data_IF_315313368000
#
_entry.id   IF_315313368000
#
_cell.length_a   1.000
_cell.length_b   1.000
_cell.length_c   1.000
_cell.angle_alpha   90.00
_cell.angle_beta   90.00
_cell.angle_gamma   90.00
#
_symmetry.space_group_name_H-M   'P 1'
#
loop_
_entity.id
_entity.type
_entity.pdbx_description
1 polymer ?
#
# COMPACT_ATOMS: atom_id res chain seq x y z
N UNK A 1 -15.12 18.22 -18.63
CA UNK A 1 -14.96 16.93 -18.76
C UNK A 1 -13.54 16.35 -18.92
N UNK A 2 -12.31 16.71 -17.94
CA UNK A 2 -11.23 16.54 -17.57
C UNK A 2 -10.85 15.71 -16.10
N UNK A 3 -11.87 15.77 -15.26
CA UNK A 3 -11.77 15.19 -13.99
C UNK A 3 -11.77 13.04 -14.33
N UNK A 4 -12.60 12.95 -14.82
CA UNK A 4 -13.01 11.47 -15.14
C UNK A 4 -12.10 11.08 -15.96
N UNK A 5 -11.38 11.51 -17.15
CA UNK A 5 -10.40 11.04 -17.67
C UNK A 5 -8.53 11.12 -16.95
N UNK A 6 -8.99 11.79 -16.31
CA UNK A 6 -7.77 12.07 -15.31
C UNK A 6 -7.76 10.82 -14.22
N UNK A 7 -8.81 10.31 -13.89
CA UNK A 7 -9.22 9.57 -12.82
C UNK A 7 -8.94 8.06 -13.29
N UNK A 8 -9.61 8.32 -14.52
CA UNK A 8 -9.22 7.32 -15.55
C UNK A 8 -7.65 6.48 -15.69
N UNK A 9 -6.92 7.28 -15.78
CA UNK A 9 -6.22 7.60 -16.56
C UNK A 9 -4.97 7.21 -14.75
N UNK A 10 -5.33 7.55 -13.80
CA UNK A 10 -4.50 6.91 -12.61
C UNK A 10 -4.82 5.74 -12.10
N UNK A 11 -6.12 5.22 -12.61
CA UNK A 11 -6.49 4.19 -12.15
C UNK A 11 -5.94 2.89 -12.97
N UNK A 12 -5.48 3.17 -14.10
CA UNK A 12 -4.28 2.69 -14.97
C UNK A 12 -2.91 2.49 -15.01
N UNK A 13 -2.75 3.66 -14.06
CA UNK A 13 -1.36 3.95 -14.09
C UNK A 13 -0.78 2.72 -12.42
N UNK A 14 -1.92 3.15 -11.89
CA UNK A 14 -1.93 2.39 -10.30
C UNK A 14 -2.28 0.61 -10.65
N UNK A 15 -3.01 0.03 -11.44
CA UNK A 15 -3.40 -1.18 -11.86
C UNK A 15 -2.22 -1.84 -12.51
N UNK A 16 -1.38 -1.25 -13.29
CA UNK A 16 0.01 -1.47 -14.22
C UNK A 16 1.18 -1.50 -12.93
N UNK A 17 1.38 -0.83 -11.95
CA UNK A 17 2.25 -0.95 -10.95
C UNK A 17 1.90 -1.94 -9.81
N UNK A 18 0.46 -2.34 -9.27
CA UNK A 18 0.26 -3.44 -9.10
C UNK A 18 0.08 -4.95 -9.76
N UNK A 19 0.10 -4.96 -11.29
CA UNK A 19 0.64 -5.56 -12.24
C UNK A 19 2.30 -6.50 -12.03
N UNK A 20 2.68 -5.08 -11.86
CA UNK A 20 4.38 -5.23 -11.72
C UNK A 20 4.62 -6.37 -10.26
N UNK A 21 3.79 -5.39 -9.37
CA UNK A 21 3.89 -6.13 -7.81
C UNK A 21 4.03 -7.50 -7.86
N UNK A 22 2.57 -7.75 -8.17
CA UNK A 22 2.06 -8.98 -8.05
C UNK A 22 2.86 -10.08 -8.81
N UNK A 23 3.63 -9.33 -10.06
CA UNK A 23 5.11 -10.29 -10.71
C UNK A 23 5.99 -10.77 -9.64
N UNK A 24 6.13 -10.64 -9.08
CA UNK A 24 7.16 -10.31 -8.13
C UNK A 24 7.62 -11.87 -7.76
N UNK A 25 8.50 -12.68 -7.60
CA UNK A 25 9.03 -13.29 -6.89
C UNK A 25 9.59 -13.19 -5.39
N UNK A 26 9.97 -14.76 -4.74
CA UNK A 26 10.69 -14.27 -3.28
C UNK A 26 11.62 -13.89 -3.47
N UNK A 27 12.83 -13.66 -4.57
CA UNK A 27 13.54 -12.56 -4.31
C UNK A 27 13.47 -11.38 -4.03
N UNK A 28 12.08 -10.81 -4.62
CA UNK A 28 11.82 -9.09 -4.24
C UNK A 28 11.03 -9.25 -2.78
N UNK A 29 10.25 -10.35 -2.23
CA UNK A 29 9.10 -10.24 -1.36
C UNK A 29 8.50 -11.56 -1.31
N UNK A 30 8.07 -11.71 -0.22
CA UNK A 30 6.96 -12.90 -0.24
C UNK A 30 5.64 -12.86 -1.05
N UNK A 31 5.37 -13.35 -2.07
CA UNK A 31 4.00 -13.30 -3.46
C UNK A 31 2.88 -13.68 -2.20
N UNK A 32 2.38 -13.88 -1.32
CA UNK A 32 1.80 -14.03 -0.33
C UNK A 32 1.38 -12.39 0.40
N UNK A 33 2.10 -11.49 0.73
CA UNK A 33 2.32 -10.51 0.47
C UNK A 33 1.55 -9.33 0.11
N UNK A 34 1.83 -9.23 -1.88
CA UNK A 34 1.43 -8.10 -2.47
C UNK A 34 0.03 -9.02 -2.60
N UNK A 35 -0.43 -9.93 -2.85
CA UNK A 35 -1.76 -10.91 -3.19
C UNK A 35 -2.80 -10.56 -2.37
N UNK A 36 -2.31 -10.78 -0.60
CA UNK A 36 -2.88 -10.29 0.61
C UNK A 36 -3.29 -8.82 0.49
N UNK A 37 -3.04 -7.98 0.22
CA UNK A 37 -3.26 -6.56 0.07
C UNK A 37 -4.23 -6.35 -0.81
N UNK A 38 -3.88 -6.68 -2.11
CA UNK A 38 -4.51 -6.48 -3.36
C UNK A 38 -5.87 -7.27 -2.89
N UNK A 39 -6.41 -8.12 -2.34
CA UNK A 39 -7.26 -8.74 -2.12
C UNK A 39 -8.44 -7.63 -1.37
N UNK A 40 -8.08 -6.40 -0.64
CA UNK A 40 -8.67 -5.35 -0.11
C UNK A 40 -8.98 -4.58 -1.04
N UNK A 41 -10.07 -4.33 -1.44
CA UNK A 41 -10.73 -3.21 -2.46
C UNK A 41 -10.25 -1.52 -1.69
N UNK A 42 -10.02 -0.97 -0.93
CA UNK A 42 -9.89 -0.28 -0.44
C UNK A 42 -7.70 -0.03 -0.25
N UNK A 43 -7.49 -1.47 -0.31
CA UNK A 43 -5.71 -1.18 -1.16
C UNK A 43 -5.80 -1.48 -1.76
N UNK A 44 -6.25 -1.62 -2.95
CA UNK A 44 -5.74 -2.49 -3.98
C UNK A 44 -5.70 -0.71 -5.08
N UNK A 45 -6.53 0.29 -4.28
CA UNK A 45 -6.91 1.31 -5.70
C UNK A 45 -5.37 2.47 -5.07
N UNK A 46 -4.73 1.96 -3.75
CA UNK A 46 -3.34 2.89 -3.52
C UNK A 46 -2.40 2.35 -4.49
N UNK A 47 -1.07 3.32 -4.68
CA UNK A 47 0.10 2.55 -5.48
C UNK A 47 0.94 2.13 -4.47
N UNK A 48 1.36 0.48 -5.45
CA UNK A 48 2.59 -0.30 -4.64
C UNK A 48 3.57 -0.39 -4.73
N UNK A 49 4.69 -0.01 -3.66
CA UNK A 49 5.93 -0.33 -3.68
C UNK A 49 6.82 -1.76 -2.78
N UNK A 50 7.83 -2.13 -3.67
CA UNK A 50 8.23 -3.03 -2.70
C UNK A 50 9.89 -2.59 -2.39
N UNK A 51 10.36 -2.14 -1.38
CA UNK A 51 11.39 -2.02 -0.68
C UNK A 51 11.91 -3.22 0.09
N UNK A 52 13.41 -3.48 0.51
CA UNK A 52 13.90 -4.02 1.18
C UNK A 52 12.98 -5.45 1.98
N UNK A 53 11.68 -6.03 0.69
CA UNK A 53 11.00 -7.00 1.31
C UNK A 53 10.05 -6.79 1.36
N UNK A 54 9.83 -5.70 1.74
CA UNK A 54 8.22 -4.74 2.38
C UNK A 54 7.56 -4.58 1.72
N UNK A 55 6.03 -4.16 1.68
CA UNK A 55 5.15 -3.69 0.89
C UNK A 55 5.02 -1.99 1.57
N UNK A 56 4.98 -1.54 0.81
CA UNK A 56 4.37 0.31 1.22
C UNK A 56 3.47 0.34 -0.08
N UNK A 57 2.45 0.96 0.63
CA UNK A 57 1.33 1.53 0.26
C UNK A 57 1.37 3.58 0.30
N UNK A 58 0.58 3.86 -1.16
CA UNK A 58 0.98 5.27 -1.19
C UNK A 58 0.04 5.83 -1.47
N UNK A 59 -0.86 7.18 -1.13
CA UNK A 59 -2.15 7.95 -1.71
C UNK A 59 -1.70 8.24 -2.99
N UNK A 60 -0.42 8.29 -3.78
CA UNK A 60 0.06 9.34 -4.63
C UNK A 60 1.38 8.27 -5.24
N UNK A 61 1.67 8.28 -6.74
CA UNK A 61 2.23 7.81 -7.47
C UNK A 61 3.67 8.29 -7.84
N UNK A 62 4.36 9.34 -7.40
CA UNK A 62 5.34 9.93 -7.63
C UNK A 62 5.72 10.38 -6.34
N UNK A 63 6.82 10.37 -6.58
CA UNK A 63 7.58 11.06 -4.99
C UNK A 63 8.11 12.38 -4.82
N UNK A 64 7.61 13.20 -3.89
CA UNK A 64 7.77 12.51 -2.24
C UNK A 64 5.93 11.37 -2.21
N UNK A 65 6.79 10.09 -2.12
CA UNK A 65 5.26 9.45 -1.36
C UNK A 65 4.72 9.95 -0.30
N UNK A 66 3.31 9.42 -0.25
CA UNK A 66 2.79 9.67 1.09
C UNK A 66 3.17 8.40 2.45
N UNK A 67 3.42 8.67 3.34
CA UNK A 67 3.92 7.85 4.53
C UNK A 67 2.88 7.55 5.45
N UNK A 68 1.38 7.67 5.47
CA UNK A 68 0.56 8.01 6.17
C UNK A 68 -0.51 6.67 5.83
N UNK A 69 -0.11 5.88 5.21
CA UNK A 69 -0.67 4.25 5.20
C UNK A 69 -0.07 3.41 6.14
N UNK A 70 -0.51 2.26 6.97
CA UNK A 70 -0.14 1.57 7.81
C UNK A 70 0.57 0.40 6.54
N UNK A 71 2.16 0.21 7.16
CA UNK A 71 3.19 -0.61 6.55
C UNK A 71 3.28 -2.23 7.45
N UNK A 72 2.99 -3.30 6.92
CA UNK A 72 3.43 -4.43 8.06
C UNK A 72 4.49 -4.81 7.62
N UNK A 73 5.52 -4.66 8.80
CA UNK A 73 6.49 -5.24 9.14
C UNK A 73 7.08 -6.69 9.42
N UNK A 74 7.52 -7.53 8.78
CA UNK A 74 7.90 -9.12 9.01
C UNK A 74 8.81 -9.01 10.42
N UNK A 75 8.00 -9.99 11.31
CA UNK A 75 9.22 -10.04 12.95
C UNK A 75 10.08 -11.73 12.56
N UNK A 76 10.86 -11.50 13.09
CA UNK A 76 11.66 -12.33 13.40
C UNK A 76 11.14 -13.88 14.20
N UNK A 77 10.60 -13.56 14.66
CA UNK A 77 9.87 -14.40 15.77
C UNK A 77 8.52 -15.15 15.25
N UNK A 78 8.39 -14.37 13.51
CA UNK A 78 7.03 -15.17 13.18
C UNK A 78 6.30 -13.35 13.47
N UNK A 79 4.62 -13.18 12.35
CA UNK A 79 3.96 -11.84 12.11
C UNK A 79 4.21 -11.34 11.68
N UNK A 80 3.82 -10.13 12.17
CA UNK A 80 3.74 -8.88 11.74
C UNK A 80 3.79 -7.64 12.49
N UNK A 81 4.30 -6.52 12.65
CA UNK A 81 4.55 -5.31 13.17
C UNK A 81 3.54 -4.49 12.23
N UNK A 82 2.20 -3.62 12.49
CA UNK A 82 1.86 -2.60 11.57
C UNK A 82 2.29 -1.07 12.30
N UNK A 83 3.15 -0.38 11.40
CA UNK A 83 3.31 1.07 11.96
C UNK A 83 3.01 1.67 10.20
N UNK A 84 2.19 3.30 10.83
CA UNK A 84 2.19 4.19 10.04
C UNK A 84 3.76 5.01 10.51
N UNK A 85 4.26 5.27 9.06
CA UNK A 85 5.71 5.95 8.66
C UNK A 85 5.95 7.67 9.23
N UNK A 86 4.55 8.40 8.62
CA UNK A 86 4.46 9.98 9.22
C UNK A 86 4.75 10.24 10.07
N UNK A 87 4.03 9.54 11.45
CA UNK A 87 4.23 9.99 12.63
C UNK A 87 5.14 8.92 13.90
N UNK A 88 5.25 7.86 13.15
CA UNK A 88 6.19 6.47 13.70
C UNK A 88 5.34 5.60 14.86
N UNK A 89 3.23 5.95 14.36
CA UNK A 89 2.88 4.95 15.54
C UNK A 89 2.53 3.67 14.94
N UNK A 90 2.27 2.87 16.23
CA UNK A 90 2.31 1.40 15.83
C UNK A 90 0.97 1.21 16.16
N UNK A 91 0.46 0.83 14.56
CA UNK A 91 -1.29 0.06 14.88
C UNK A 91 -1.11 -0.80 15.50
N UNK A 92 -0.53 -1.63 15.56
CA UNK A 92 -1.05 -3.03 16.21
C UNK A 92 0.56 -4.19 15.79
N UNK A 93 0.14 -5.30 16.36
CA UNK A 93 1.01 -6.23 16.01
C UNK A 93 -0.48 -7.83 15.53
N UNK A 94 0.26 -7.82 14.73
CA UNK A 94 -0.59 -9.57 14.04
C UNK A 94 0.01 -10.76 13.70
N UNK A 95 -0.61 -12.01 13.94
CA UNK A 95 -0.03 -13.12 14.02
C UNK A 95 0.53 -13.35 12.64
N UNK A 96 -0.85 -13.40 11.52
CA UNK A 96 -0.87 -13.47 10.10
C UNK A 96 -0.69 -12.68 9.14
N UNK A 97 -0.29 -12.17 7.66
CA UNK A 97 -0.33 -11.48 7.03
C UNK A 97 -1.96 -10.93 6.71
N UNK A 98 -2.98 -11.65 6.49
CA UNK A 98 -4.19 -11.64 6.14
C UNK A 98 -4.63 -10.59 7.80
N UNK A 99 -4.51 -10.52 9.06
CA UNK A 99 -4.70 -9.42 10.42
C UNK A 99 -3.84 -8.36 10.13
N UNK A 100 -2.36 -8.56 9.39
CA UNK A 100 -1.77 -7.65 9.06
C UNK A 100 -2.04 -6.29 8.09
N UNK A 101 -2.91 -6.90 7.08
CA UNK A 101 -3.45 -5.76 5.85
C UNK A 101 -5.23 -5.78 6.42
N UNK A 102 -5.88 -6.24 7.37
CA UNK A 102 -7.18 -5.91 7.52
C UNK A 102 -6.65 -4.94 8.88
N UNK A 103 -5.99 -5.13 9.69
CA UNK A 103 -5.29 -3.62 10.18
C UNK A 103 -5.20 -2.74 9.73
N UNK A 104 -4.44 -2.30 8.76
CA UNK A 104 -3.93 -1.71 7.70
C UNK A 104 -5.41 -0.99 7.30
N UNK A 105 -6.21 -1.86 6.40
CA UNK A 105 -7.54 -1.60 5.89
C UNK A 105 -8.55 -0.78 6.56
N UNK A 106 -8.37 -1.08 7.53
CA UNK A 106 -9.46 -0.43 8.70
C UNK A 106 -8.60 0.37 9.70
N UNK A 107 -7.62 1.05 9.44
CA UNK A 107 -6.81 2.34 9.86
C UNK A 107 -6.41 2.93 8.83
N UNK A 108 -6.92 3.27 7.32
CA UNK A 108 -6.45 4.17 6.26
C UNK A 108 -7.19 5.38 6.84
N UNK A 109 -5.76 6.71 6.61
CA UNK A 109 -6.03 8.13 6.41
C UNK A 109 -7.69 8.33 6.29
N UNK A 110 -8.40 9.67 6.88
CA UNK A 110 -9.89 10.08 6.55
C UNK A 110 -9.77 10.62 5.17
N UNK A 111 -10.74 10.23 4.56
CA UNK A 111 -10.94 10.65 3.21
C UNK A 111 -9.92 9.94 2.23
N UNK A 112 -9.22 8.78 2.71
CA UNK A 112 -8.17 7.79 1.94
C UNK A 112 -8.81 6.94 0.65
N UNK A 113 -9.04 7.91 -0.34
CA UNK A 113 -9.56 7.36 -1.89
C UNK A 113 -8.67 6.87 -2.68
N UNK A 114 -8.64 6.82 -3.70
CA UNK A 114 -7.80 5.82 -5.09
C UNK A 114 -6.74 6.96 -4.86
N UNK A 115 -5.28 6.31 -5.24
CA UNK A 115 -3.81 7.12 -5.56
C UNK A 115 -4.63 8.23 -6.72
N UNK A 116 -3.79 9.30 -6.61
CA UNK A 116 -3.67 10.09 -7.68
C UNK A 116 -2.58 10.57 -8.37
N UNK A 117 -2.45 10.23 -9.47
CA UNK A 117 -1.01 10.99 -10.04
C UNK A 117 -0.43 12.27 -9.77
N UNK A 118 0.79 11.80 -9.34
CA UNK A 118 1.03 13.32 -8.40
C UNK A 118 1.92 12.68 -7.70
N UNK A 119 2.01 13.61 -6.45
CA UNK A 119 3.11 13.58 -4.97
C UNK A 119 2.20 14.21 -4.07
N UNK A 120 2.68 13.95 -2.79
CA UNK A 120 2.18 14.11 -1.76
C UNK A 120 1.20 15.97 -1.40
N UNK A 121 2.16 16.95 -2.14
CA UNK A 121 2.01 18.23 -2.00
C UNK A 121 0.39 18.42 -2.85
N UNK A 122 -0.04 16.72 -3.67
CA UNK A 122 -1.52 17.13 -4.44
C UNK A 122 -2.47 15.88 -4.10
N UNK A 123 -2.38 15.54 -2.41
CA UNK A 123 -3.39 15.04 -1.71
C UNK A 123 -4.23 16.05 -0.74
#
# INVERSE_FOLDING_TARGET
>A
MTSNEASQSDAEVVAAAWSVVLSYGTDRIDPVVPRTAYSHASLRVLWPMVSHGVLYLSRCTQYPWSRDVGTAFPQSAGGYRVRRESDRTLIGVAATVEEAYELIAANLPDNCGPAVVGTADDL
#
